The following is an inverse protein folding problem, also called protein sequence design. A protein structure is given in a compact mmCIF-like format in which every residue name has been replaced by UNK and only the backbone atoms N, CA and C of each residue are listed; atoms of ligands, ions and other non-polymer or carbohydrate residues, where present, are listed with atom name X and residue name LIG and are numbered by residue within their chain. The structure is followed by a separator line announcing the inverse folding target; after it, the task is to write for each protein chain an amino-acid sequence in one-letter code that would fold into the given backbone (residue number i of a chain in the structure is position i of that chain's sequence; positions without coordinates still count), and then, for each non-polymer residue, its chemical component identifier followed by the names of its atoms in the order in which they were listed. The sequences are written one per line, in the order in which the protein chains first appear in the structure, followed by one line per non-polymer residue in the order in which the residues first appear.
data_IF_098384508442
#
_entry.id   IF_098384508442
#
_cell.length_a   1.000
_cell.length_b   1.000
_cell.length_c   1.000
_cell.angle_alpha   90.00
_cell.angle_beta   90.00
_cell.angle_gamma   90.00
#
_symmetry.space_group_name_H-M   'P 1'
#
loop_
_entity.id
_entity.type
_entity.pdbx_description
1 polymer ?
#
# COMPACT_ATOMS: atom_id res chain seq x y z
N UNK A 1 21.36 -9.04 -29.53
CA UNK A 1 20.27 -9.58 -28.32
C UNK A 1 21.35 -8.80 -26.64
N UNK A 2 20.54 -7.89 -26.19
CA UNK A 2 20.91 -7.78 -24.83
C UNK A 2 21.48 -8.69 -23.96
N UNK A 3 22.17 -8.84 -22.73
CA UNK A 3 22.23 -9.69 -22.03
C UNK A 3 21.26 -9.97 -21.06
N UNK A 4 20.32 -8.62 -20.71
CA UNK A 4 19.54 -8.24 -20.32
C UNK A 4 18.02 -9.10 -20.85
N UNK A 5 17.76 -9.21 -22.21
CA UNK A 5 16.77 -10.13 -22.69
C UNK A 5 17.10 -11.28 -23.18
N UNK A 6 18.45 -12.16 -22.78
CA UNK A 6 18.73 -13.34 -22.44
C UNK A 6 18.14 -13.74 -21.27
N UNK A 7 18.67 -12.68 -20.24
CA UNK A 7 18.24 -13.47 -18.56
C UNK A 7 16.73 -13.25 -18.51
N UNK A 8 16.15 -12.38 -19.21
CA UNK A 8 14.92 -12.47 -18.73
C UNK A 8 14.09 -13.79 -19.54
N UNK A 9 14.68 -14.28 -20.81
CA UNK A 9 14.48 -15.66 -21.44
C UNK A 9 14.48 -16.75 -20.57
N UNK A 10 15.42 -16.56 -19.86
CA UNK A 10 15.63 -18.17 -19.03
C UNK A 10 14.76 -17.91 -17.88
N UNK A 11 13.80 -17.00 -17.27
CA UNK A 11 13.23 -17.20 -16.32
C UNK A 11 12.16 -18.36 -16.54
N UNK A 12 11.52 -18.48 -17.89
CA UNK A 12 10.40 -19.27 -18.45
C UNK A 12 10.87 -19.69 -18.26
N UNK A 13 12.43 -20.85 -18.61
CA UNK A 13 12.27 -22.14 -18.67
C UNK A 13 13.59 -22.92 -17.88
N UNK A 14 13.91 -21.87 -16.95
CA UNK A 14 14.74 -22.49 -15.99
C UNK A 14 15.10 -21.50 -14.40
N UNK A 15 13.98 -21.49 -14.00
CA UNK A 15 13.80 -20.47 -12.54
C UNK A 15 15.15 -20.91 -11.86
N UNK A 16 15.59 -21.71 -11.79
CA UNK A 16 16.75 -21.90 -10.81
C UNK A 16 18.41 -20.86 -11.33
N UNK A 17 18.42 -21.77 -12.91
CA UNK A 17 19.61 -21.05 -13.10
C UNK A 17 19.36 -19.07 -13.51
N UNK A 18 18.47 -18.84 -13.35
CA UNK A 18 18.07 -17.45 -14.03
C UNK A 18 18.27 -16.87 -12.22
N UNK A 19 18.29 -17.52 -11.27
CA UNK A 19 18.74 -16.96 -9.91
C UNK A 19 19.82 -16.88 -9.64
N UNK A 20 20.37 -17.99 -9.63
CA UNK A 20 22.11 -17.95 -9.81
C UNK A 20 22.62 -16.99 -10.77
N UNK A 21 22.31 -16.68 -11.99
CA UNK A 21 22.79 -15.58 -12.35
C UNK A 21 22.03 -14.28 -12.30
N UNK A 22 21.68 -13.84 -11.72
CA UNK A 22 20.68 -12.83 -11.50
C UNK A 22 21.46 -12.47 -10.14
N UNK A 23 22.11 -13.30 -9.33
CA UNK A 23 23.06 -13.35 -8.50
C UNK A 23 24.41 -12.43 -8.69
N UNK A 24 24.57 -13.09 -9.95
CA UNK A 24 26.26 -13.31 -9.64
C UNK A 24 26.28 -11.66 -10.82
N UNK A 25 25.05 -11.04 -11.39
CA UNK A 25 25.17 -10.05 -12.21
C UNK A 25 24.56 -8.67 -11.36
N UNK A 26 23.80 -9.13 -10.65
CA UNK A 26 23.73 -7.54 -9.79
C UNK A 26 23.91 -7.79 -8.29
N UNK A 27 23.95 -6.71 -7.58
CA UNK A 27 24.41 -6.84 -6.32
C UNK A 27 22.90 -6.43 -5.82
N UNK A 28 23.50 -7.60 -4.47
CA UNK A 28 21.69 -7.46 -3.18
C UNK A 28 21.95 -5.99 -2.74
N UNK A 29 20.85 -5.50 -2.66
CA UNK A 29 20.95 -4.72 -1.60
C UNK A 29 20.65 -5.31 0.19
N UNK A 30 21.51 -4.42 0.90
CA UNK A 30 21.77 -5.34 2.41
C UNK A 30 20.97 -4.14 3.24
N UNK A 31 21.27 -3.32 3.14
CA UNK A 31 20.64 -1.72 3.61
C UNK A 31 19.74 -0.81 2.99
N UNK A 32 19.08 -0.60 3.53
CA UNK A 32 18.04 0.84 3.11
C UNK A 32 18.66 2.14 2.55
N UNK A 33 19.64 2.50 3.20
CA UNK A 33 20.30 3.34 2.65
C UNK A 33 21.25 2.91 1.04
N UNK A 34 21.19 2.01 0.63
CA UNK A 34 22.28 1.23 -0.55
C UNK A 34 20.59 1.36 -1.28
N UNK A 35 19.45 0.53 -0.84
CA UNK A 35 18.35 0.62 -1.67
C UNK A 35 17.87 2.20 -2.48
N UNK A 36 18.11 3.26 -1.11
CA UNK A 36 17.23 4.43 -1.44
C UNK A 36 17.84 4.75 -2.41
N UNK A 37 19.45 4.80 -2.21
CA UNK A 37 20.17 5.71 -3.35
C UNK A 37 19.92 5.20 -4.52
N UNK A 38 20.57 4.19 -4.93
CA UNK A 38 19.96 3.12 -5.86
C UNK A 38 18.64 3.52 -6.37
N UNK A 39 17.02 3.79 -5.83
CA UNK A 39 16.04 4.25 -6.17
C UNK A 39 16.12 5.63 -6.84
N UNK A 40 16.94 6.55 -5.72
CA UNK A 40 16.92 7.87 -6.12
C UNK A 40 17.86 8.24 -7.26
N UNK A 41 18.84 7.13 -8.05
CA UNK A 41 19.40 7.29 -9.27
C UNK A 41 18.37 6.92 -9.84
N UNK A 42 17.36 5.68 -9.89
CA UNK A 42 16.93 5.30 -11.11
C UNK A 42 15.98 6.17 -11.37
N UNK A 43 15.06 6.62 -10.18
CA UNK A 43 13.39 7.67 -10.54
C UNK A 43 14.18 9.10 -11.09
N UNK A 44 15.62 9.41 -11.36
CA UNK A 44 15.81 10.86 -11.65
C UNK A 44 16.64 10.48 -13.18
N UNK A 45 15.97 10.81 -14.25
CA UNK A 45 16.13 10.81 -15.87
C UNK A 45 17.29 11.32 -16.07
N UNK A 46 18.12 11.93 -15.22
CA UNK A 46 19.60 12.37 -15.43
C UNK A 46 20.43 11.19 -15.04
N UNK A 47 20.06 10.41 -13.83
CA UNK A 47 20.94 9.02 -13.38
C UNK A 47 20.54 7.73 -13.69
N UNK A 48 19.26 7.76 -14.38
CA UNK A 48 18.61 6.49 -14.33
C UNK A 48 19.61 5.52 -15.24
N UNK A 49 20.58 5.93 -16.60
CA UNK A 49 21.58 5.15 -16.77
C UNK A 49 22.42 4.84 -16.20
N UNK A 50 22.82 5.39 -15.03
CA UNK A 50 24.16 5.16 -14.22
C UNK A 50 23.19 4.25 -12.96
N UNK A 51 22.21 4.49 -12.49
CA UNK A 51 21.81 3.00 -11.70
C UNK A 51 21.30 1.94 -12.38
N UNK A 52 21.06 1.78 -13.78
CA UNK A 52 20.84 1.01 -15.33
C UNK A 52 22.65 -0.15 -15.56
N UNK A 53 23.24 1.15 -15.02
CA UNK A 53 24.72 0.46 -15.33
C UNK A 53 25.24 -0.30 -13.92
N UNK A 54 24.75 0.32 -13.05
CA UNK A 54 25.45 -0.02 -11.71
C UNK A 54 24.73 -1.38 -11.20
N UNK A 55 23.43 -1.23 -11.13
CA UNK A 55 22.53 -1.98 -10.33
C UNK A 55 21.75 -2.99 -11.32
N UNK A 56 21.65 -2.77 -13.08
CA UNK A 56 20.54 -3.72 -13.51
C UNK A 56 19.52 -2.96 -13.52
N UNK A 57 18.24 -3.55 -14.02
CA UNK A 57 16.96 -3.22 -14.24
C UNK A 57 16.51 -3.44 -12.78
N UNK A 58 15.68 -2.24 -12.66
CA UNK A 58 14.90 -2.39 -11.25
C UNK A 58 14.19 -3.66 -11.21
N UNK A 59 14.01 -4.31 -11.73
CA UNK A 59 12.52 -5.80 -11.81
C UNK A 59 13.50 -6.79 -11.49
N UNK A 60 15.36 -6.72 -11.91
CA UNK A 60 15.96 -7.41 -10.84
C UNK A 60 16.96 -7.16 -9.75
N UNK A 61 16.65 -6.24 -9.02
CA UNK A 61 17.10 -5.69 -8.01
C UNK A 61 16.87 -7.11 -6.36
N UNK A 62 17.75 -7.36 -6.15
CA UNK A 62 17.49 -8.26 -5.23
C UNK A 62 17.84 -7.66 -3.54
N UNK A 63 15.81 -7.15 -3.42
CA UNK A 63 15.90 -6.88 -2.07
C UNK A 63 15.72 -7.92 -0.74
N UNK A 64 15.98 -9.14 -0.82
CA UNK A 64 15.83 -10.11 -0.38
C UNK A 64 15.85 -9.88 1.53
N UNK A 65 17.26 -9.10 1.54
CA UNK A 65 17.60 -8.73 2.93
C UNK A 65 16.86 -7.18 3.49
N UNK A 66 16.26 -6.70 2.87
CA UNK A 66 15.27 -5.61 3.04
C UNK A 66 14.44 -5.92 4.15
N UNK A 67 14.64 -5.11 5.34
CA UNK A 67 13.38 -5.50 6.06
C UNK A 67 12.84 -3.99 6.24
N UNK A 68 13.09 -2.89 5.84
CA UNK A 68 11.82 -1.59 5.76
C UNK A 68 11.97 -0.83 4.34
N UNK A 69 11.19 -1.43 3.74
CA UNK A 69 10.10 0.00 2.10
C UNK A 69 10.00 1.15 2.51
N UNK A 70 10.38 1.54 3.99
CA UNK A 70 9.54 2.91 4.28
C UNK A 70 9.92 3.76 3.05
N UNK A 71 9.05 4.67 2.72
CA UNK A 71 9.56 5.69 2.03
C UNK A 71 10.43 5.75 0.52
N UNK A 72 10.86 4.28 0.33
CA UNK A 72 11.61 4.32 -0.76
C UNK A 72 11.60 4.87 -2.06
N UNK A 73 9.92 4.37 -2.39
CA UNK A 73 9.65 5.77 -3.59
C UNK A 73 8.57 6.79 -3.67
N UNK A 74 9.06 7.25 -2.38
CA UNK A 74 8.43 8.73 -1.61
C UNK A 74 9.02 9.69 -2.90
N UNK A 75 7.45 10.53 -3.18
CA UNK A 75 7.91 11.52 -3.84
C UNK A 75 7.97 11.52 -5.16
N UNK A 76 8.15 9.63 -5.74
CA UNK A 76 8.32 9.41 -7.19
C UNK A 76 7.02 9.11 -7.61
N UNK A 77 6.92 10.81 -8.04
CA UNK A 77 5.60 10.94 -8.82
C UNK A 77 5.18 10.54 -10.42
N UNK A 78 6.76 10.28 -10.97
CA UNK A 78 6.76 9.59 -12.12
C UNK A 78 6.76 8.51 -12.26
N UNK A 79 7.63 7.50 -11.32
CA UNK A 79 7.69 6.16 -11.34
C UNK A 79 6.07 5.27 -11.05
N UNK A 80 7.31 3.74 -12.35
CA UNK A 80 5.43 3.49 -12.35
C UNK A 80 6.61 2.49 -13.23
N UNK A 81 7.91 1.68 -13.13
CA UNK A 81 8.53 0.44 -13.48
C UNK A 81 8.08 -0.77 -12.87
N UNK A 82 8.29 -1.76 -13.31
CA UNK A 82 7.75 -3.10 -12.57
C UNK A 82 8.70 -3.33 -11.98
N UNK A 83 8.00 -3.88 -10.46
CA UNK A 83 8.65 -4.55 -9.10
C UNK A 83 7.99 -5.39 -8.93
N UNK A 84 7.47 -6.38 -9.86
CA UNK A 84 6.47 -7.56 -9.23
C UNK A 84 7.21 -8.64 -9.03
N UNK A 85 8.75 -8.42 -8.89
CA UNK A 85 9.96 -9.86 -8.95
C UNK A 85 10.09 -9.15 -7.53
N UNK A 86 10.57 -8.69 -6.66
CA UNK A 86 10.55 -7.88 -5.29
C UNK A 86 10.44 -9.12 -4.46
N UNK A 87 11.59 -9.53 -3.95
CA UNK A 87 11.00 -10.08 -2.75
C UNK A 87 11.12 -9.85 -1.59
N UNK A 88 9.72 -9.59 -1.07
CA UNK A 88 9.38 -8.54 0.26
C UNK A 88 9.05 -9.16 1.32
N UNK A 89 9.50 -10.91 1.68
CA UNK A 89 9.29 -11.79 2.32
C UNK A 89 10.06 -11.50 3.68
N UNK A 90 11.14 -10.39 4.08
CA UNK A 90 11.96 -9.95 5.00
C UNK A 90 11.09 -8.79 5.47
N UNK A 91 10.36 -7.74 4.53
CA UNK A 91 9.73 -6.76 5.00
C UNK A 91 9.06 -6.80 6.66
N UNK A 92 9.33 -6.14 7.28
CA UNK A 92 8.33 -5.40 8.60
C UNK A 92 7.73 -4.27 8.04
N UNK A 93 8.12 -3.10 7.83
CA UNK A 93 7.40 -1.72 7.45
C UNK A 93 7.21 -1.28 5.71
N UNK A 94 6.10 -1.09 5.46
CA UNK A 94 5.91 -0.49 3.75
C UNK A 94 5.51 0.97 3.84
N UNK A 95 5.25 1.64 5.34
CA UNK A 95 5.02 2.97 5.60
C UNK A 95 5.68 3.89 4.59
N UNK A 96 4.55 4.70 4.07
CA UNK A 96 4.65 5.74 3.03
C UNK A 96 5.38 5.01 1.86
N UNK A 97 5.86 3.81 1.47
CA UNK A 97 6.52 3.19 0.26
C UNK A 97 6.05 3.83 -1.25
N UNK A 98 4.80 4.27 -1.22
CA UNK A 98 4.49 5.14 -2.62
C UNK A 98 3.76 6.31 -2.33
N UNK A 99 3.98 7.02 -1.06
CA UNK A 99 3.60 8.24 -0.65
C UNK A 99 4.09 9.39 -1.80
N UNK A 100 2.86 10.08 -2.18
CA UNK A 100 3.02 10.89 -3.73
C UNK A 100 3.45 10.50 -4.84
N UNK A 101 3.66 8.93 -5.33
CA UNK A 101 3.86 8.12 -6.69
C UNK A 101 2.78 8.20 -7.17
N UNK A 102 2.31 9.25 -7.72
CA UNK A 102 1.15 9.69 -8.71
C UNK A 102 0.83 9.11 -9.91
N UNK A 103 1.91 8.37 -10.38
CA UNK A 103 1.99 7.38 -11.47
C UNK A 103 1.22 6.02 -11.03
N UNK A 104 1.84 5.69 -10.22
CA UNK A 104 2.15 4.27 -9.81
C UNK A 104 1.34 3.05 -9.73
N UNK A 105 1.26 2.33 -10.51
CA UNK A 105 -0.14 1.39 -11.05
C UNK A 105 0.71 -0.21 -11.34
N UNK A 106 1.68 -0.58 -10.77
CA UNK A 106 2.39 -1.80 -10.96
C UNK A 106 1.98 -3.17 -10.56
N UNK A 107 1.56 -4.35 -10.78
CA UNK A 107 0.87 -5.47 -9.92
C UNK A 107 2.08 -5.46 -9.01
N UNK A 108 1.33 -5.36 -7.73
CA UNK A 108 2.49 -5.73 -6.64
C UNK A 108 1.67 -6.88 -5.57
N UNK A 109 0.57 -7.73 -6.28
CA UNK A 109 -0.16 -8.59 -5.20
C UNK A 109 0.25 -9.56 -5.31
N UNK A 110 1.36 -10.41 -5.63
CA UNK A 110 2.13 -11.31 -5.38
C UNK A 110 3.10 -10.94 -4.11
N UNK A 111 3.15 -10.10 -3.43
CA UNK A 111 4.13 -9.55 -2.88
C UNK A 111 3.90 -10.58 -1.08
N UNK A 112 4.87 -11.11 -0.46
CA UNK A 112 4.72 -11.20 0.62
C UNK A 112 4.90 -10.28 1.74
N UNK A 113 3.45 -10.18 2.43
CA UNK A 113 3.44 -8.69 3.32
C UNK A 113 2.86 -9.78 4.93
N UNK A 114 3.34 -11.03 5.01
CA UNK A 114 3.10 -11.86 6.10
C UNK A 114 3.81 -11.14 7.54
N UNK A 115 4.62 -10.64 7.51
CA UNK A 115 5.58 -9.77 8.13
C UNK A 115 5.34 -8.45 8.36
N UNK A 116 4.62 -7.76 7.63
CA UNK A 116 4.72 -6.55 7.97
C UNK A 116 3.39 -6.20 8.90
N UNK A 117 3.89 -4.84 9.60
CA UNK A 117 3.09 -4.33 10.41
C UNK A 117 2.86 -2.98 10.72
N UNK A 118 3.17 -2.60 10.20
CA UNK A 118 2.78 -0.63 9.50
C UNK A 118 2.86 -0.73 7.73
N UNK A 119 1.19 -0.20 7.25
CA UNK A 119 1.29 0.11 5.99
C UNK A 119 0.88 1.95 5.82
N UNK A 120 1.36 2.53 7.18
CA UNK A 120 0.49 3.98 7.04
C UNK A 120 1.41 4.79 5.75
N UNK A 121 0.27 5.09 5.56
CA UNK A 121 0.54 6.05 3.92
C UNK A 121 0.88 5.23 2.65
N UNK A 122 0.77 3.87 2.67
CA UNK A 122 1.56 3.83 1.24
C UNK A 122 1.11 4.29 0.61
N UNK A 123 0.07 4.12 0.23
CA UNK A 123 -0.64 4.87 -1.49
C UNK A 123 -0.94 6.12 -0.92
N UNK A 124 -0.63 6.72 -0.27
CA UNK A 124 -1.38 8.44 0.11
C UNK A 124 -0.60 9.15 -1.53
N UNK A 125 -1.99 10.00 -1.76
CA UNK A 125 -1.59 10.46 -2.97
C UNK A 125 -0.70 9.98 -3.90
N UNK A 126 -1.13 8.46 -4.11
CA UNK A 126 -1.18 8.06 -5.24
C UNK A 126 -1.92 7.51 -6.32
N UNK A 127 -2.42 8.62 -7.03
CA UNK A 127 -3.52 8.70 -7.18
C UNK A 127 -4.48 7.80 -8.73
N UNK A 128 -3.64 7.59 -9.38
CA UNK A 128 -3.15 6.43 -10.33
C UNK A 128 -3.62 5.05 -10.03
N UNK A 129 -2.82 4.26 -8.64
CA UNK A 129 -2.69 3.26 -7.97
C UNK A 129 -4.07 2.41 -8.18
N UNK A 130 -4.73 1.47 -8.81
CA UNK A 130 -5.82 0.53 -8.97
C UNK A 130 -5.56 -0.50 -8.64
N UNK A 131 -4.62 -1.54 -8.51
CA UNK A 131 -4.22 -3.16 -8.67
C UNK A 131 -4.61 -3.56 -7.27
N UNK A 132 -5.30 -5.49 -7.72
CA UNK A 132 -5.35 -6.22 -7.02
C UNK A 132 -4.23 -6.15 -5.85
N UNK A 133 -4.74 -6.11 -4.24
CA UNK A 133 -3.96 -6.52 -3.52
C UNK A 133 -4.73 -6.88 -2.08
N UNK A 134 -5.88 -7.81 -2.85
CA UNK A 134 -6.89 -8.76 -1.90
C UNK A 134 -6.26 -9.78 -1.54
N UNK A 135 -5.28 -10.23 -1.51
CA UNK A 135 -4.68 -11.51 -1.15
C UNK A 135 -3.26 -11.63 0.12
N UNK A 136 -3.28 -9.75 0.04
CA UNK A 136 -2.04 -9.70 1.15
C UNK A 136 -2.26 -10.01 2.87
N UNK A 137 -1.63 -10.66 3.19
CA UNK A 137 -1.97 -11.25 4.54
C UNK A 137 -1.67 -10.08 5.54
N UNK A 138 -2.67 -9.20 5.94
CA UNK A 138 -2.60 -7.87 7.05
C UNK A 138 -2.84 -8.26 8.54
N UNK A 139 -2.49 -9.62 8.71
CA UNK A 139 -3.20 -10.28 9.99
C UNK A 139 -2.30 -9.85 11.22
N UNK A 140 -0.80 -8.85 10.60
CA UNK A 140 0.19 -7.97 11.98
C UNK A 140 0.25 -6.83 11.69
N UNK A 141 -0.43 -6.18 10.74
CA UNK A 141 -0.96 -4.75 10.63
C UNK A 141 -1.51 -4.07 12.00
N UNK A 142 -1.18 -3.05 12.00
CA UNK A 142 -1.52 -2.10 13.05
C UNK A 142 -1.76 -0.84 12.86
N UNK A 143 -1.34 -0.70 11.82
CA UNK A 143 -1.59 0.74 11.47
C UNK A 143 -1.74 1.04 9.78
N UNK A 144 -3.12 1.72 9.83
CA UNK A 144 -3.59 1.51 8.54
C UNK A 144 -3.50 3.04 8.22
N UNK A 145 -3.72 4.03 8.77
CA UNK A 145 -3.58 5.29 8.73
C UNK A 145 -3.21 6.13 6.98
N UNK A 146 -4.13 6.93 6.47
CA UNK A 146 -3.78 7.20 5.81
C UNK A 146 -3.36 6.44 4.47
N UNK A 147 -3.48 5.17 4.47
CA UNK A 147 -2.98 3.89 3.85
C UNK A 147 -3.63 4.37 1.82
N UNK A 148 -5.07 4.78 1.97
CA UNK A 148 -5.48 4.73 0.19
C UNK A 148 -5.76 6.83 0.62
N UNK A 149 -5.15 7.96 1.29
CA UNK A 149 -5.41 8.96 1.01
C UNK A 149 -5.19 9.33 -0.63
N UNK A 150 -6.27 10.10 -0.61
CA UNK A 150 -6.32 10.82 -2.02
C UNK A 150 -5.94 9.57 -3.39
N UNK A 151 -6.01 8.29 -3.21
CA UNK A 151 -5.96 7.51 -4.10
C UNK A 151 -7.13 7.34 -5.03
N UNK A 152 -7.62 8.31 -5.56
CA UNK A 152 -8.87 8.70 -5.83
C UNK A 152 -9.00 7.14 -6.81
N UNK A 153 -8.49 6.62 -7.79
CA UNK A 153 -8.71 5.62 -9.04
C UNK A 153 -8.85 4.37 -7.85
N UNK A 154 -8.70 4.09 -6.80
CA UNK A 154 -8.61 2.62 -6.29
C UNK A 154 -10.06 2.05 -5.68
N UNK A 155 -10.26 0.97 -6.56
CA UNK A 155 -11.18 0.05 -6.45
C UNK A 155 -11.18 -1.08 -6.68
N UNK A 156 -10.44 -1.77 -6.00
CA UNK A 156 -10.06 -3.37 -5.66
C UNK A 156 -10.69 -3.53 -4.45
N UNK A 157 -10.79 -5.02 -4.80
CA UNK A 157 -11.54 -5.93 -3.32
C UNK A 157 -10.26 -5.75 -2.16
N UNK A 158 -11.08 -5.45 -1.05
CA UNK A 158 -9.73 -5.98 0.47
C UNK A 158 -10.87 -6.45 0.91
N UNK A 159 -11.58 -6.84 0.88
CA UNK A 159 -12.38 -7.99 1.99
C UNK A 159 -12.04 -8.81 2.95
N UNK A 160 -10.78 -9.30 2.65
CA UNK A 160 -10.02 -10.55 3.05
C UNK A 160 -9.18 -10.33 4.25
N UNK A 161 -9.01 -8.53 4.16
CA UNK A 161 -7.81 -8.05 4.99
C UNK A 161 -8.29 -8.13 6.67
N UNK A 162 -7.55 -8.97 7.42
CA UNK A 162 -7.56 -9.49 8.58
C UNK A 162 -7.49 -7.89 9.05
N UNK A 163 -8.42 -7.19 9.46
CA UNK A 163 -8.15 -5.77 10.80
C UNK A 163 -8.24 -6.24 12.18
N UNK A 164 -8.27 -7.07 12.46
CA UNK A 164 -8.26 -7.50 14.08
C UNK A 164 -7.09 -7.05 14.75
N UNK A 165 -6.05 -6.50 14.20
CA UNK A 165 -5.50 -5.81 15.06
C UNK A 165 -4.87 -4.17 15.03
N UNK A 166 -5.72 -3.73 13.61
CA UNK A 166 -5.46 -2.23 13.78
C UNK A 166 -6.20 -1.47 14.30
N UNK A 167 -5.68 -0.30 14.63
CA UNK A 167 -5.70 0.32 15.83
C UNK A 167 -6.19 1.66 15.42
N UNK A 168 -5.62 1.97 14.22
CA UNK A 168 -5.85 3.54 13.66
C UNK A 168 -6.21 3.45 11.96
N UNK A 169 -7.64 4.25 11.33
CA UNK A 169 -8.31 4.21 10.69
C UNK A 169 -8.03 5.63 9.76
N UNK A 170 -7.44 6.24 10.64
CA UNK A 170 -7.58 7.53 10.45
C UNK A 170 -7.58 7.78 8.69
N UNK A 171 -7.94 8.79 7.96
CA UNK A 171 -8.18 9.18 6.55
C UNK A 171 -7.75 7.68 5.65
N UNK A 172 -8.11 6.33 6.20
CA UNK A 172 -7.63 5.86 5.45
C UNK A 172 -8.34 5.83 3.85
N UNK A 173 -9.36 5.96 3.64
CA UNK A 173 -9.99 6.30 2.05
C UNK A 173 -10.52 7.78 2.39
N UNK A 174 -9.70 8.91 2.88
CA UNK A 174 -9.84 10.61 2.47
C UNK A 174 -9.97 11.06 1.01
N UNK A 175 -10.61 11.14 0.15
CA UNK A 175 -10.43 11.37 -1.34
C UNK A 175 -9.96 10.30 -2.00
N UNK A 176 -10.62 9.13 -1.48
CA UNK A 176 -10.97 7.77 -2.59
C UNK A 176 -11.94 7.63 -2.98
N UNK A 177 -12.00 8.63 -3.91
CA UNK A 177 -13.59 8.85 -4.80
C UNK A 177 -14.23 7.58 -5.68
N UNK A 178 -13.90 6.86 -5.95
CA UNK A 178 -13.65 5.67 -6.96
C UNK A 178 -13.93 4.39 -5.42
N UNK A 179 -14.07 4.46 -4.22
CA UNK A 179 -13.59 3.50 -3.96
C UNK A 179 -15.55 2.76 -3.07
N UNK A 180 -15.76 1.69 -3.32
CA UNK A 180 -16.72 0.96 -3.18
C UNK A 180 -16.96 -0.18 -2.90
N UNK A 181 -16.01 -0.69 -2.38
CA UNK A 181 -15.73 -2.32 -2.12
C UNK A 181 -16.18 -3.11 -0.70
N UNK A 182 -16.74 -4.14 -0.61
CA UNK A 182 -17.19 -4.80 0.82
C UNK A 182 -15.97 -4.74 1.86
N UNK A 183 -16.28 -4.14 2.96
CA UNK A 183 -15.59 -3.91 3.92
C UNK A 183 -16.45 -4.29 5.34
N UNK A 184 -17.71 -4.80 5.15
CA UNK A 184 -18.72 -5.30 5.92
C UNK A 184 -18.05 -5.94 7.40
N UNK A 185 -17.55 -6.83 6.63
CA UNK A 185 -17.04 -8.13 7.69
C UNK A 185 -15.42 -7.55 8.14
N UNK A 186 -15.02 -7.06 8.03
CA UNK A 186 -13.38 -6.04 8.98
C UNK A 186 -13.77 -6.18 10.43
N UNK A 187 -12.77 -6.70 11.23
CA UNK A 187 -12.96 -6.65 13.00
C UNK A 187 -12.74 -5.14 13.10
N UNK A 188 -13.16 -4.62 13.60
CA UNK A 188 -12.77 -3.19 14.21
C UNK A 188 -13.02 -2.88 15.29
N UNK A 189 -13.40 -4.05 16.37
CA UNK A 189 -12.75 -3.82 17.71
C UNK A 189 -12.00 -3.52 18.54
N UNK A 190 -10.84 -2.96 17.56
CA UNK A 190 -9.36 -2.68 18.03
C UNK A 190 -9.03 -1.11 17.48
N UNK A 191 -9.98 -0.76 16.85
CA UNK A 191 -9.99 0.88 16.06
C UNK A 191 -10.98 1.75 17.05
N UNK A 192 -9.79 2.50 17.04
CA UNK A 192 -9.60 3.71 18.36
C UNK A 192 -10.12 5.19 17.56
N UNK A 193 -9.54 5.42 16.23
CA UNK A 193 -9.69 6.80 15.20
C UNK A 193 -10.30 6.00 14.03
N UNK A 194 -11.35 6.83 13.86
CA UNK A 194 -11.90 6.86 12.25
C UNK A 194 -11.88 8.25 11.49
N UNK A 195 -11.17 9.31 12.08
CA UNK A 195 -11.26 10.80 11.66
C UNK A 195 -10.92 10.59 9.91
N UNK A 196 -11.92 11.49 9.75
CA UNK A 196 -12.06 11.08 7.89
C UNK A 196 -11.81 10.49 7.18
N UNK A 197 -12.27 8.99 8.10
CA UNK A 197 -12.03 7.73 7.01
C UNK A 197 -12.06 7.89 5.59
N UNK A 198 -13.54 8.23 5.32
CA UNK A 198 -14.54 8.34 3.90
C UNK A 198 -14.67 9.54 3.85
N UNK A 199 -14.12 10.05 4.28
CA UNK A 199 -14.16 12.03 3.54
C UNK A 199 -14.03 11.97 2.23
N UNK A 200 -14.94 12.60 1.65
CA UNK A 200 -15.13 12.98 0.34
C UNK A 200 -14.76 11.61 -0.57
N UNK A 201 -14.67 10.32 -0.28
CA UNK A 201 -14.75 9.31 -0.77
C UNK A 201 -16.25 9.01 -1.42
N UNK A 202 -16.70 9.51 -2.46
CA UNK A 202 -17.41 10.00 -3.01
C UNK A 202 -18.86 8.78 -3.65
N UNK A 203 -18.34 7.60 -3.77
CA UNK A 203 -19.18 6.48 -4.12
C UNK A 203 -19.44 5.55 -3.42
N UNK A 204 -18.82 5.61 -1.87
CA UNK A 204 -18.69 4.68 -0.87
C UNK A 204 -20.00 4.73 -0.35
N UNK A 205 -20.80 3.61 -0.46
CA UNK A 205 -22.01 3.01 -0.06
C UNK A 205 -22.50 1.37 0.31
N UNK A 206 -21.45 1.35 1.31
CA UNK A 206 -20.73 -0.16 1.23
C UNK A 206 -21.60 -0.54 2.63
N UNK A 207 -22.49 -1.55 3.37
CA UNK A 207 -22.63 -1.65 4.36
C UNK A 207 -21.83 -2.36 5.65
N UNK A 208 -21.29 -1.53 6.48
CA UNK A 208 -20.90 -1.48 7.63
C UNK A 208 -21.50 -1.42 9.05
N UNK A 209 -22.38 -1.30 9.19
CA UNK A 209 -23.41 -1.44 10.33
C UNK A 209 -23.16 -2.34 11.75
N UNK A 210 -22.09 -3.85 11.00
CA UNK A 210 -21.78 -4.76 11.68
C UNK A 210 -20.64 -4.15 12.18
N UNK A 211 -19.99 -3.17 11.86
CA UNK A 211 -18.53 -2.74 12.57
C UNK A 211 -18.58 -2.68 14.63
N UNK A 212 -17.72 -3.35 15.29
CA UNK A 212 -17.60 -3.10 16.36
C UNK A 212 -17.19 -1.51 16.70
N UNK A 213 -17.41 -0.20 17.40
CA UNK A 213 -17.35 1.08 17.12
C UNK A 213 -16.87 1.54 18.80
N UNK A 214 -17.19 0.14 19.81
CA UNK A 214 -17.46 0.62 21.17
C UNK A 214 -16.16 1.09 21.82
N UNK A 215 -15.16 1.03 20.82
CA UNK A 215 -13.17 1.56 21.28
C UNK A 215 -13.08 2.88 20.63
N UNK A 216 -13.95 3.01 19.33
CA UNK A 216 -13.80 4.67 18.73
C UNK A 216 -13.94 5.85 19.73
N UNK A 217 -13.01 6.67 19.78
CA UNK A 217 -13.10 8.02 20.41
C UNK A 217 -12.73 9.09 18.99
N UNK A 218 -12.76 8.65 17.89
CA UNK A 218 -12.64 10.16 17.51
C UNK A 218 -13.15 9.67 16.05
N UNK A 219 -14.43 10.13 15.35
CA UNK A 219 -15.31 9.85 14.08
C UNK A 219 -15.21 11.31 13.48
N UNK A 220 -14.35 12.30 13.62
CA UNK A 220 -14.42 13.19 13.25
C UNK A 220 -14.60 14.02 12.03
N UNK A 221 -15.44 14.15 11.05
CA UNK A 221 -15.81 14.29 9.17
C UNK A 221 -15.77 12.55 9.05
N UNK A 222 -16.20 11.86 9.11
CA UNK A 222 -15.70 10.78 8.96
C UNK A 222 -16.33 10.12 7.48
N UNK A 223 -17.66 10.85 7.27
CA UNK A 223 -18.50 10.71 6.35
C UNK A 223 -18.59 12.20 5.29
N UNK A 224 -17.71 12.83 5.70
CA UNK A 224 -17.46 14.57 5.35
C UNK A 224 -17.65 14.77 3.45
N UNK A 225 -18.79 15.03 3.46
CA UNK A 225 -18.96 15.20 1.38
C UNK A 225 -18.68 13.44 0.89
N UNK A 226 -19.39 12.60 1.73
CA UNK A 226 -19.29 11.34 1.11
C UNK A 226 -20.92 11.09 0.65
N UNK A 227 -21.14 11.35 -0.48
CA UNK A 227 -22.58 11.85 -0.98
C UNK A 227 -23.59 10.74 -1.40
N UNK A 228 -22.56 9.72 -1.29
CA UNK A 228 -23.77 8.15 -1.61
C UNK A 228 -24.08 7.18 -0.30
N UNK A 229 -23.21 7.88 0.82
CA UNK A 229 -23.34 6.84 1.90
C UNK A 229 -24.80 6.91 1.98
N UNK A 230 -25.61 5.80 2.63
CA UNK A 230 -27.19 5.46 2.85
C UNK A 230 -27.45 4.29 3.42
N UNK A 231 -26.28 3.95 4.56
CA UNK A 231 -25.95 2.48 5.10
C UNK A 231 -26.81 2.77 6.73
N UNK A 232 -27.69 1.46 6.85
CA UNK A 232 -27.74 1.58 8.82
C UNK A 232 -26.47 1.50 9.27
N UNK A 233 -26.14 2.47 10.07
CA UNK A 233 -24.90 2.30 11.74
C UNK A 233 -25.75 2.67 12.63
N UNK A 234 -27.18 2.25 12.95
CA UNK A 234 -28.08 2.58 14.05
C UNK A 234 -27.61 1.41 15.27
N UNK A 235 -26.45 0.76 15.19
CA UNK A 235 -25.71 -0.50 16.34
C UNK A 235 -24.71 0.03 16.55
N UNK A 236 -23.86 1.33 16.14
CA UNK A 236 -23.12 1.96 16.49
C UNK A 236 -22.71 2.02 18.12
N UNK A 237 -22.10 2.05 18.89
CA UNK A 237 -21.76 2.27 20.05
C UNK A 237 -20.95 3.18 20.15
N UNK A 238 -21.16 4.55 20.41
CA UNK A 238 -20.86 5.83 20.30
C UNK A 238 -20.45 6.21 21.72
N UNK A 239 -20.47 5.81 23.13
CA UNK A 239 -20.29 5.96 24.06
C UNK A 239 -19.25 6.87 24.27
N UNK A 240 -17.87 6.29 23.55
CA UNK A 240 -16.52 6.66 23.91
C UNK A 240 -16.27 7.77 22.89
N UNK A 241 -16.90 8.15 21.87
CA UNK A 241 -17.08 8.92 21.28
C UNK A 241 -16.56 10.58 21.37
N UNK A 242 -15.37 11.06 21.39
CA UNK A 242 -15.23 12.84 21.87
C UNK A 242 -15.54 13.65 21.06
N UNK A 243 -15.44 13.39 19.44
CA UNK A 243 -15.42 14.26 18.61
C UNK A 243 -16.16 13.31 17.42
N UNK A 244 -17.22 13.74 16.98
CA UNK A 244 -18.03 13.83 15.70
C UNK A 244 -18.20 15.22 15.01
N UNK A 245 -17.62 16.00 14.97
CA UNK A 245 -17.82 17.35 14.15
C UNK A 245 -18.12 16.97 12.76
N UNK A 246 -18.64 17.54 12.05
CA UNK A 246 -19.13 17.34 10.68
C UNK A 246 -19.01 15.72 10.20
N UNK A 247 -19.31 14.87 10.74
CA UNK A 247 -19.68 13.45 10.99
C UNK A 247 -20.08 13.04 9.68
N UNK A 248 -21.57 13.68 8.73
CA UNK A 248 -21.77 13.57 7.86
C UNK A 248 -21.97 14.68 6.55
#
# INVERSE_FOLDING_TARGET
MSLYLLVHKIYDYEPALFNNIKKRLFPAFTTNTELRTAVKEWTNVATKTTALNMYGPIYFWDVSQIMSMEGIFRDCGNFNDDISMWDTSNVTSMSHMFYCARKFNQPIGNWNTSKVTTMRSMFNHAGHFDRDIGDWDTSKVINTCFMFNYAYTFNKSIEKWDTSKVTNMRNMFNHCSKFNKCIGDWDTANVCCMKLMFAYAYQFNQPIGKWDTSRVTDMNCMFHNTCQFNQPINNWDTSKVLDMEYMF
#
